data_IF_254659797750
#
_entry.id   IF_254659797750
#
_cell.length_a   1.000
_cell.length_b   1.000
_cell.length_c   1.000
_cell.angle_alpha   90.00
_cell.angle_beta   90.00
_cell.angle_gamma   90.00
#
_symmetry.space_group_name_H-M   'P 1'
#
loop_
_entity.id
_entity.type
_entity.pdbx_description
1 polymer ?
#
# COMPACT_ATOMS: atom_id res chain seq x y z
N UNK A 1 -12.02 -21.27 8.50
CA UNK A 1 -11.26 -20.00 8.64
C UNK A 1 -11.46 -19.25 8.60
N UNK A 2 -11.32 -18.09 9.55
CA UNK A 2 -11.34 -16.65 9.58
C UNK A 2 -11.22 -16.18 8.17
N UNK A 3 -11.92 -15.24 8.02
CA UNK A 3 -11.69 -14.36 6.71
C UNK A 3 -11.18 -12.75 6.91
N UNK A 4 -10.58 -12.67 6.29
CA UNK A 4 -9.55 -10.98 7.15
C UNK A 4 -9.71 -10.39 5.71
N UNK A 5 -10.27 -9.28 5.85
CA UNK A 5 -10.29 -8.04 4.85
C UNK A 5 -9.24 -6.97 4.99
N UNK A 6 -8.45 -7.13 4.47
CA UNK A 6 -7.03 -5.56 4.81
C UNK A 6 -8.13 -4.54 3.33
N UNK A 7 -8.43 -3.36 4.02
CA UNK A 7 -8.47 -2.05 3.63
C UNK A 7 -7.57 -1.02 3.64
N UNK A 8 -5.90 -0.88 2.74
CA UNK A 8 -5.87 0.07 2.45
C UNK A 8 -4.58 0.38 1.42
N UNK A 9 -3.56 1.27 2.08
CA UNK A 9 -2.37 1.56 0.79
C UNK A 9 -1.24 0.00 0.45
N UNK A 10 -1.46 0.55 -1.00
CA UNK A 10 -0.24 0.08 -1.70
C UNK A 10 0.73 1.28 -2.18
N UNK A 11 2.09 0.63 -1.87
CA UNK A 11 3.25 1.82 -2.27
C UNK A 11 4.27 0.93 -3.32
N UNK A 12 4.95 1.30 -3.99
CA UNK A 12 6.17 1.27 -4.07
C UNK A 12 7.27 1.47 -3.49
N UNK A 13 8.07 1.09 -2.83
CA UNK A 13 9.16 1.87 -1.95
C UNK A 13 10.38 1.95 -3.07
N UNK A 14 10.53 3.52 -3.16
CA UNK A 14 11.90 3.49 -4.21
C UNK A 14 13.10 3.89 -2.73
N UNK A 15 13.62 2.84 -2.48
CA UNK A 15 15.00 3.20 -1.83
C UNK A 15 16.42 3.39 -2.50
N UNK A 16 16.87 4.75 -1.77
CA UNK A 16 18.16 4.84 -2.19
C UNK A 16 19.02 5.16 -0.91
N UNK A 17 20.34 4.27 -1.12
CA UNK A 17 21.24 4.74 0.04
C UNK A 17 21.94 5.88 -0.30
N UNK A 18 22.16 6.92 0.11
CA UNK A 18 23.54 7.73 0.63
C UNK A 18 24.42 7.93 1.42
N UNK A 19 25.42 8.29 1.04
CA UNK A 19 27.03 8.69 2.61
C UNK A 19 25.62 9.20 3.83
N UNK A 20 25.12 10.42 3.36
CA UNK A 20 24.94 11.77 4.26
C UNK A 20 23.51 12.27 3.45
N UNK A 21 22.36 12.59 4.40
CA UNK A 21 21.49 13.11 3.56
C UNK A 21 21.69 15.06 2.86
N UNK A 22 21.22 15.25 1.79
CA UNK A 22 21.18 16.09 0.82
C UNK A 22 20.90 17.00 1.84
N UNK A 23 21.52 18.53 1.93
CA UNK A 23 21.03 19.88 2.56
C UNK A 23 20.17 20.49 1.52
N UNK A 24 19.46 21.25 1.36
CA UNK A 24 18.43 22.55 0.57
C UNK A 24 19.17 22.44 -0.98
N UNK A 25 18.91 22.51 -1.64
CA UNK A 25 19.76 23.49 -2.60
C UNK A 25 21.25 22.58 -3.31
N UNK A 26 21.69 20.84 -2.61
CA UNK A 26 22.71 20.26 -2.68
C UNK A 26 22.26 18.79 -3.53
N UNK A 27 23.42 18.24 -4.80
CA UNK A 27 23.30 17.13 -4.91
C UNK A 27 24.01 16.19 -4.39
N UNK A 28 23.29 14.83 -3.68
CA UNK A 28 24.13 14.12 -3.19
C UNK A 28 24.48 12.89 -4.37
N UNK A 29 25.59 11.97 -3.93
CA UNK A 29 25.14 10.77 -5.19
C UNK A 29 25.01 9.57 -4.29
N UNK A 30 23.81 9.22 -4.89
CA UNK A 30 23.39 7.89 -4.21
C UNK A 30 24.27 6.51 -4.74
N UNK A 31 24.70 5.66 -3.43
CA UNK A 31 25.34 4.50 -3.64
C UNK A 31 24.28 2.97 -4.45
N UNK A 32 22.97 3.31 -4.01
CA UNK A 32 22.46 1.80 -4.26
C UNK A 32 21.31 2.56 -5.18
N UNK A 33 20.09 2.03 -5.39
CA UNK A 33 18.48 2.38 -5.56
C UNK A 33 18.01 0.84 -5.83
N UNK A 34 16.79 0.49 -5.07
CA UNK A 34 15.91 -0.24 -5.16
C UNK A 34 14.70 -0.25 -5.44
N UNK A 35 13.82 -0.89 -6.05
CA UNK A 35 12.73 -0.54 -6.15
C UNK A 35 11.69 -1.95 -5.03
N UNK A 36 11.10 -1.68 -4.33
CA UNK A 36 10.03 -3.01 -3.43
C UNK A 36 8.68 -3.00 -3.59
N UNK A 37 7.54 -3.47 -3.19
CA UNK A 37 6.13 -3.85 -2.82
C UNK A 37 6.41 -3.36 -1.30
N UNK A 38 5.52 -1.93 -0.85
CA UNK A 38 5.24 -1.45 0.18
C UNK A 38 4.03 -1.26 0.10
N UNK A 39 3.88 -0.40 1.21
CA UNK A 39 2.40 0.22 1.70
C UNK A 39 2.04 -0.50 3.55
N UNK A 40 1.37 -0.02 4.43
CA UNK A 40 1.37 -0.69 5.00
C UNK A 40 -0.12 -1.81 5.14
N UNK A 41 -0.66 -1.41 4.20
CA UNK A 41 -2.11 -2.17 3.98
C UNK A 41 -1.39 -3.34 2.90
N UNK A 42 -0.92 -3.33 1.85
CA UNK A 42 0.11 -4.34 1.44
C UNK A 42 0.77 -5.12 2.48
N UNK A 43 1.80 -4.52 3.16
CA UNK A 43 2.55 -5.05 4.12
C UNK A 43 1.15 -6.18 5.29
N UNK A 44 0.54 -5.64 5.24
CA UNK A 44 -0.36 -6.51 6.66
C UNK A 44 -1.24 -7.23 5.54
N UNK A 45 -1.86 -7.18 4.71
CA UNK A 45 -2.46 -8.25 3.61
C UNK A 45 -1.06 -9.38 3.35
N UNK A 46 0.04 -9.25 2.66
CA UNK A 46 1.20 -10.29 2.85
C UNK A 46 1.80 -10.64 4.06
N UNK A 47 1.34 -9.97 4.86
CA UNK A 47 1.65 -10.69 7.09
C UNK A 47 0.37 -11.73 7.16
N UNK A 48 -0.84 -11.69 6.71
CA UNK A 48 -2.03 -12.40 7.29
C UNK A 48 -1.78 -13.43 6.05
N UNK A 49 -1.88 -13.30 4.24
CA UNK A 49 -1.52 -14.22 3.78
C UNK A 49 -0.69 -15.39 4.37
N UNK A 50 0.91 -14.68 4.18
CA UNK A 50 1.62 -15.81 4.67
C UNK A 50 1.70 -16.62 6.32
N UNK A 51 0.87 -16.52 6.49
CA UNK A 51 0.27 -17.09 8.35
C UNK A 51 -0.56 -17.49 7.65
N UNK A 52 -0.89 -18.41 6.37
CA UNK A 52 -1.76 -19.02 5.82
C UNK A 52 -3.45 -18.43 6.54
N UNK A 53 -3.42 -17.11 6.83
CA UNK A 53 -5.15 -16.43 6.65
C UNK A 53 -5.78 -16.35 5.61
N UNK A 54 -6.97 -16.67 5.66
CA UNK A 54 -7.77 -16.70 4.37
C UNK A 54 -8.21 -14.73 4.32
N UNK A 55 -7.16 -14.43 3.76
CA UNK A 55 -7.12 -12.84 3.41
C UNK A 55 -7.46 -12.59 1.87
N UNK A 56 -8.69 -10.70 2.25
CA UNK A 56 -8.71 -10.45 0.27
C UNK A 56 -7.97 -9.10 0.63
N UNK A 57 -7.52 -8.38 0.11
CA UNK A 57 -7.16 -6.87 0.07
C UNK A 57 -7.70 -6.03 -1.34
N UNK A 58 -8.13 -5.50 -0.25
CA UNK A 58 -9.18 -3.97 -1.07
C UNK A 58 -8.16 -2.56 -1.13
N UNK A 59 -7.49 -2.10 -2.33
CA UNK A 59 -6.63 -0.99 -2.45
C UNK A 59 -6.73 -0.39 -3.54
N UNK A 60 -6.20 0.31 -4.25
CA UNK A 60 -6.04 0.88 -5.79
C UNK A 60 -4.81 1.02 -6.21
N UNK A 61 -4.50 0.92 -7.37
CA UNK A 61 -2.99 0.71 -8.09
C UNK A 61 -2.94 1.37 -9.22
N UNK A 62 -1.82 1.92 -9.87
CA UNK A 62 -1.92 2.77 -11.71
C UNK A 62 -2.01 1.07 -12.11
N UNK A 63 -1.76 1.75 -13.88
CA UNK A 63 -1.70 0.69 -14.84
C UNK A 63 -0.04 0.68 -14.92
N UNK A 64 0.47 0.39 -14.33
CA UNK A 64 2.39 0.84 -14.33
C UNK A 64 2.92 -0.51 -13.77
N UNK A 65 4.18 -0.78 -13.83
CA UNK A 65 5.22 -1.96 -13.37
C UNK A 65 4.91 -1.95 -12.17
N UNK A 66 4.54 -0.84 -11.46
CA UNK A 66 5.12 -0.62 -9.86
C UNK A 66 3.63 -1.17 -9.19
N UNK A 67 2.38 -1.29 -10.04
CA UNK A 67 1.58 -1.88 -9.77
C UNK A 67 1.73 -3.68 -9.94
N UNK A 68 2.24 -4.15 -10.97
CA UNK A 68 2.30 -5.27 -11.56
C UNK A 68 3.64 -6.32 -10.16
N UNK A 69 4.53 -4.70 -9.67
CA UNK A 69 5.40 -5.49 -8.54
C UNK A 69 4.39 -5.97 -7.35
N UNK A 70 3.33 -5.08 -6.84
CA UNK A 70 2.83 -5.17 -5.74
C UNK A 70 2.07 -6.69 -6.10
N UNK A 71 1.12 -6.73 -6.87
CA UNK A 71 0.42 -7.54 -7.48
C UNK A 71 0.90 -8.86 -7.22
N UNK A 72 2.55 -8.92 -7.66
CA UNK A 72 3.47 -10.34 -7.38
C UNK A 72 3.45 -10.71 -6.45
N UNK A 73 3.96 -9.64 -5.66
CA UNK A 73 4.03 -9.94 -4.26
C UNK A 73 2.71 -10.24 -3.68
N UNK A 74 2.02 -9.65 -3.72
CA UNK A 74 0.50 -10.01 -2.63
C UNK A 74 -0.08 -11.81 -3.43
N UNK A 75 -0.10 -11.86 -4.76
CA UNK A 75 0.51 -13.68 -5.10
C UNK A 75 1.12 -14.23 -4.49
N UNK A 76 2.11 -14.26 -4.37
CA UNK A 76 3.78 -14.87 -3.79
C UNK A 76 2.80 -15.26 -1.98
N UNK A 77 2.18 -14.16 -1.56
CA UNK A 77 1.80 -13.89 -0.16
C UNK A 77 0.57 -14.90 -0.04
N UNK A 78 -0.22 -15.38 -1.20
CA UNK A 78 -1.33 -16.03 -1.16
C UNK A 78 -2.50 -14.99 -0.54
N UNK A 79 -2.55 -14.11 -1.11
CA UNK A 79 -3.36 -13.07 -0.74
C UNK A 79 -4.32 -12.79 -2.14
N UNK A 80 -5.68 -12.61 -1.48
CA UNK A 80 -6.89 -12.29 -2.89
C UNK A 80 -6.66 -10.99 -3.51
N UNK A 81 -6.21 -10.78 -4.20
CA UNK A 81 -6.46 -8.79 -4.47
C UNK A 81 -7.20 -8.91 -5.83
N UNK A 82 -8.09 -9.49 -6.16
CA UNK A 82 -8.98 -9.85 -7.38
C UNK A 82 -10.05 -8.32 -7.20
N UNK A 83 -9.86 -7.93 -6.02
CA UNK A 83 -10.40 -6.47 -5.56
C UNK A 83 -9.99 -5.18 -6.08
N UNK A 84 -8.45 -5.15 -5.78
CA UNK A 84 -7.83 -4.40 -6.45
C UNK A 84 -8.13 -3.33 -7.47
N UNK A 85 -8.20 -1.64 -7.02
CA UNK A 85 -8.51 -1.15 -8.25
C UNK A 85 -7.78 -0.95 -8.85
N UNK A 86 -7.93 -0.77 -10.20
CA UNK A 86 -6.85 -0.07 -11.49
C UNK A 86 -7.54 0.90 -11.88
N UNK A 87 -6.75 2.40 -11.45
CA UNK A 87 -6.76 3.56 -12.15
C UNK A 87 -5.90 3.86 -13.29
N UNK A 88 -6.68 3.71 -14.30
CA UNK A 88 -5.65 4.19 -15.99
C UNK A 88 -4.94 5.74 -15.94
N UNK A 89 -5.19 6.39 -15.10
CA UNK A 89 -4.73 7.95 -15.22
C UNK A 89 -4.28 8.27 -14.30
N UNK A 90 -3.75 7.89 -13.30
CA UNK A 90 -3.41 7.42 -12.09
C UNK A 90 -2.39 6.68 -11.66
N UNK A 91 -1.06 7.38 -11.19
CA UNK A 91 0.02 6.31 -10.67
C UNK A 91 -0.37 5.53 -9.63
N UNK A 92 0.43 4.17 -9.61
CA UNK A 92 0.53 3.71 -8.43
C UNK A 92 1.45 4.66 -7.02
N UNK A 93 0.74 4.43 -5.71
CA UNK A 93 1.52 5.32 -4.84
C UNK A 93 2.72 5.11 -4.38
N UNK A 94 3.61 5.51 -4.04
CA UNK A 94 4.95 5.22 -4.34
C UNK A 94 5.71 6.20 -2.84
N UNK A 95 6.59 6.11 -1.92
CA UNK A 95 7.65 6.13 -0.91
C UNK A 95 8.99 6.71 -1.36
N UNK A 96 9.50 7.52 -1.39
CA UNK A 96 10.94 7.84 -1.94
C UNK A 96 11.62 7.76 -0.67
N UNK A 97 12.72 7.03 -0.40
CA UNK A 97 12.74 6.77 0.53
C UNK A 97 14.24 7.13 0.61
N UNK A 98 15.38 8.14 1.08
CA UNK A 98 16.49 8.01 1.33
C UNK A 98 17.02 7.24 2.54
N UNK A 99 18.07 6.87 2.54
CA UNK A 99 18.49 6.14 3.92
C UNK A 99 20.30 6.32 3.44
N UNK A 100 20.65 7.19 5.21
CA UNK A 100 21.91 7.13 5.01
C UNK A 100 23.14 6.68 5.80
N UNK A 101 24.31 6.56 5.77
CA UNK A 101 25.35 5.32 6.41
C UNK A 101 25.34 5.07 7.97
N UNK A 102 24.70 6.12 8.67
CA UNK A 102 23.95 5.57 10.16
C UNK A 102 23.06 5.15 10.09
N UNK A 103 21.69 4.83 9.12
CA UNK A 103 20.37 3.92 8.70
C UNK A 103 19.52 5.11 9.20
N UNK A 104 19.78 6.51 9.68
CA UNK A 104 18.56 7.34 9.44
C UNK A 104 18.05 7.35 8.03
N UNK A 105 16.44 7.58 8.02
CA UNK A 105 16.15 7.91 6.56
C UNK A 105 15.10 8.85 6.78
N UNK A 106 14.83 9.16 5.32
CA UNK A 106 14.00 10.96 4.95
C UNK A 106 13.32 10.04 4.10
N UNK A 107 12.07 10.05 3.81
CA UNK A 107 10.64 9.72 3.09
C UNK A 107 9.65 10.77 2.86
N UNK A 108 9.75 10.85 1.70
CA UNK A 108 8.41 11.34 0.84
C UNK A 108 7.40 10.60 0.10
N UNK A 109 6.38 10.72 -0.01
CA UNK A 109 5.09 10.07 0.16
C UNK A 109 4.19 10.31 -0.90
N UNK A 110 3.98 9.82 -2.26
CA UNK A 110 3.01 10.07 -2.87
C UNK A 110 1.23 9.25 -3.27
N UNK A 111 0.65 9.61 -2.59
CA UNK A 111 -0.56 9.03 -2.27
C UNK A 111 -1.00 8.32 -3.76
N UNK A 112 -0.90 8.79 -4.72
CA UNK A 112 -0.93 7.85 -6.64
C UNK A 112 -2.15 7.68 -6.48
N UNK A 113 -2.82 6.05 -6.83
CA UNK A 113 -3.76 5.63 -7.19
C UNK A 113 -4.38 5.63 -5.51
N UNK A 114 -3.87 5.40 -4.23
CA UNK A 114 -4.27 5.17 -3.14
C UNK A 114 -5.15 6.14 -2.73
N UNK A 115 -5.36 6.93 -3.28
CA UNK A 115 -6.79 8.16 -3.41
C UNK A 115 -8.08 7.87 -3.75
N UNK A 116 -7.99 6.71 -4.47
CA UNK A 116 -9.20 5.97 -4.86
C UNK A 116 -9.92 5.07 -3.50
N UNK A 117 -8.87 5.06 -3.07
CA UNK A 117 -9.23 3.92 -1.68
C UNK A 117 -10.37 4.92 -0.89
N UNK A 118 -11.81 5.72 -1.67
CA UNK A 118 -12.49 5.85 -0.79
C UNK A 118 -13.66 5.68 -0.64
N UNK A 119 -14.98 6.42 -0.76
CA UNK A 119 -16.40 6.27 -0.19
C UNK A 119 -16.50 5.30 -1.25
N UNK A 120 -16.96 6.02 -2.82
CA UNK A 120 -17.36 5.22 -3.92
C UNK A 120 -16.76 3.81 -4.07
N UNK A 121 -15.46 3.28 -3.58
CA UNK A 121 -14.88 2.44 -3.70
C UNK A 121 -15.03 1.53 -2.92
N UNK A 122 -15.25 2.04 -1.75
CA UNK A 122 -15.66 0.85 -0.53
C UNK A 122 -17.39 0.53 -1.04
N UNK A 123 -18.09 1.42 -0.87
CA UNK A 123 -19.57 0.77 -1.09
C UNK A 123 -19.23 -0.05 -2.38
N UNK A 124 -19.19 -0.15 -3.19
CA UNK A 124 -18.66 -1.15 -4.51
C UNK A 124 -18.30 -2.24 -3.90
N UNK A 125 -17.21 -2.49 -2.74
CA UNK A 125 -16.61 -3.37 -2.22
C UNK A 125 -17.06 -3.77 -0.82
N UNK A 126 -18.30 -3.80 -0.27
CA UNK A 126 -19.53 -3.95 0.81
C UNK A 126 -19.72 -5.30 1.07
N UNK A 127 -19.85 -5.97 -0.35
CA UNK A 127 -20.33 -7.20 0.05
C UNK A 127 -19.05 -8.39 0.69
N UNK A 128 -17.72 -8.09 0.06
CA UNK A 128 -16.72 -8.19 0.63
C UNK A 128 -16.11 -8.41 1.83
N UNK A 129 -16.63 -6.85 2.52
CA UNK A 129 -16.42 -6.31 3.69
C UNK A 129 -17.71 -6.66 4.78
N UNK A 130 -18.79 -7.04 4.69
CA UNK A 130 -19.52 -7.38 5.19
C UNK A 130 -19.54 -9.15 5.46
N UNK A 131 -18.91 -10.23 4.58
CA UNK A 131 -18.56 -11.05 5.20
C UNK A 131 -17.24 -11.60 5.52
N UNK A 132 -16.43 -10.44 5.81
CA UNK A 132 -15.16 -10.99 6.73
C UNK A 132 -15.33 -10.80 8.01
N UNK A 133 -14.83 -11.76 9.35
CA UNK A 133 -14.58 -11.98 10.29
C UNK A 133 -13.91 -11.12 10.71
N UNK A 134 -12.94 -10.21 9.82
CA UNK A 134 -11.93 -9.24 10.48
C UNK A 134 -11.93 -8.32 9.11
N UNK A 135 -11.69 -6.48 9.98
CA UNK A 135 -11.14 -6.11 8.83
C UNK A 135 -9.59 -4.79 9.20
N UNK A 136 -8.85 -5.00 8.25
CA UNK A 136 -7.78 -4.70 9.20
C UNK A 136 -7.49 -3.34 8.01
N UNK A 137 -7.94 -1.78 8.91
CA UNK A 137 -7.24 -0.42 8.28
C UNK A 137 -6.14 -0.05 8.36
N UNK A 138 -5.71 1.19 7.94
CA UNK A 138 -4.43 2.06 8.40
C UNK A 138 -4.87 3.61 7.70
N UNK A 139 -4.02 4.92 8.05
CA UNK A 139 -4.60 5.99 8.17
C UNK A 139 -3.43 6.53 6.78
N UNK A 140 -3.40 5.50 5.88
CA UNK A 140 -2.52 6.06 4.50
C UNK A 140 -3.66 6.01 3.24
N UNK A 141 -5.21 5.99 3.53
CA UNK A 141 -6.26 6.47 2.32
C UNK A 141 -6.92 7.38 3.17
N UNK A 142 -7.52 7.87 1.83
CA UNK A 142 -8.26 9.17 2.45
C UNK A 142 -9.62 9.06 3.81
N UNK A 143 -8.56 9.87 4.86
CA UNK A 143 -9.12 9.51 6.18
C UNK A 143 -10.68 9.81 6.66
N UNK A 144 -11.07 10.60 5.88
CA UNK A 144 -12.70 10.62 6.42
C UNK A 144 -13.11 9.79 5.76
N UNK A 145 -13.34 9.23 4.75
CA UNK A 145 -13.74 8.21 4.34
C UNK A 145 -13.16 6.69 5.58
N UNK A 146 -11.62 6.45 5.59
CA UNK A 146 -11.54 5.66 6.32
C UNK A 146 -12.48 5.30 7.65
N UNK A 147 -12.44 6.50 8.37
CA UNK A 147 -13.32 6.43 9.74
C UNK A 147 -14.97 6.32 9.13
N UNK A 148 -15.29 6.57 8.16
CA UNK A 148 -16.70 5.94 7.78
C UNK A 148 -16.61 4.79 7.62
N UNK A 149 -15.82 4.00 6.95
CA UNK A 149 -15.54 2.50 6.65
C UNK A 149 -15.40 1.68 8.38
N UNK A 150 -14.68 2.38 9.20
CA UNK A 150 -14.68 1.78 10.63
C UNK A 150 -16.20 2.21 11.31
N UNK A 151 -16.65 2.96 11.07
CA UNK A 151 -17.85 3.45 11.89
C UNK A 151 -19.31 2.69 11.20
N UNK A 152 -19.03 2.47 9.56
CA UNK A 152 -20.63 1.21 9.40
C UNK A 152 -19.96 -0.20 9.62
N UNK A 153 -18.56 -0.31 9.97
CA UNK A 153 -18.05 -2.13 9.95
C UNK A 153 -18.26 -2.50 11.15
N UNK A 154 -18.58 -1.60 12.10
CA UNK A 154 -18.70 -2.05 13.79
C UNK A 154 -20.28 -2.51 14.13
#
# INVERSE_FOLDING_TARGET
MKKIVVFGSSNVDIVVDVERMPQPGETVRGKTMCKLAGGKGANQACACGKLHGQCSFLSAVGCDDSAQLLLDSLEKANVDARAVLRCEETPTGSAHIQVDASGENSIVVVAGANAFCNRSYFEAQKSILLDADYILTQLETPLEDTYDLIEEMK
#
